data_IF_901620090194
#
_entry.id   IF_901620090194
#
_cell.length_a   1.000
_cell.length_b   1.000
_cell.length_c   1.000
_cell.angle_alpha   90.00
_cell.angle_beta   90.00
_cell.angle_gamma   90.00
#
_symmetry.space_group_name_H-M   'P 1'
#
loop_
_entity.id
_entity.type
_entity.pdbx_description
1 polymer ?
#
# COMPACT_ATOMS: atom_id res chain seq x y z
N UNK A 1 -10.93 3.30 19.95
CA UNK A 1 -10.84 4.09 18.56
C UNK A 1 -11.69 4.59 17.70
N UNK A 2 -11.62 5.78 17.27
CA UNK A 2 -12.72 6.78 16.73
C UNK A 2 -12.46 5.85 15.25
N UNK A 3 -13.20 4.87 14.61
CA UNK A 3 -12.65 4.73 13.21
C UNK A 3 -13.15 5.18 11.85
N UNK A 4 -13.77 6.67 12.36
CA UNK A 4 -14.30 7.49 11.31
C UNK A 4 -13.04 8.43 11.00
N UNK A 5 -13.28 8.86 9.38
CA UNK A 5 -12.85 10.26 8.89
C UNK A 5 -13.81 10.73 8.76
N UNK A 6 -13.07 12.08 8.71
CA UNK A 6 -14.27 13.20 8.38
C UNK A 6 -13.73 13.74 6.77
N UNK A 7 -14.37 13.93 6.05
CA UNK A 7 -14.19 14.54 4.61
C UNK A 7 -13.88 16.02 4.74
N UNK A 8 -13.10 16.28 4.19
CA UNK A 8 -12.85 18.04 4.38
C UNK A 8 -13.14 18.24 2.79
N UNK A 9 -13.42 19.15 2.92
CA UNK A 9 -14.08 19.83 1.23
C UNK A 9 -12.72 21.40 1.56
N UNK A 10 -12.88 21.94 0.23
CA UNK A 10 -12.27 23.20 0.83
C UNK A 10 -12.73 24.09 -0.57
N UNK A 11 -12.73 25.52 -0.63
CA UNK A 11 -13.18 26.35 -1.81
C UNK A 11 -11.88 26.83 -2.93
N UNK A 12 -10.80 26.41 -2.03
CA UNK A 12 -9.82 26.65 -2.66
C UNK A 12 -9.77 26.12 -4.65
N UNK A 13 -9.02 27.23 -5.61
CA UNK A 13 -9.09 26.80 -6.37
C UNK A 13 -8.15 25.52 -6.68
N UNK A 14 -8.73 24.78 -7.74
CA UNK A 14 -8.09 23.12 -8.46
C UNK A 14 -6.67 23.84 -8.88
N UNK A 15 -6.15 22.56 -8.67
CA UNK A 15 -4.49 22.98 -9.44
C UNK A 15 -4.38 21.56 -10.20
N UNK A 16 -4.10 21.66 -11.93
CA UNK A 16 -3.65 20.63 -12.47
C UNK A 16 -2.59 19.93 -12.35
N UNK A 17 -3.12 18.90 -11.33
CA UNK A 17 -1.84 17.98 -11.22
C UNK A 17 -2.20 16.51 -11.41
N UNK A 18 -1.41 15.57 -12.57
CA UNK A 18 -2.39 14.64 -12.84
C UNK A 18 -1.55 13.54 -11.52
N UNK A 19 -2.22 12.74 -11.54
CA UNK A 19 -1.11 11.48 -11.29
C UNK A 19 -0.73 10.63 -11.71
N UNK A 20 0.55 9.68 -11.62
CA UNK A 20 0.92 8.56 -12.33
C UNK A 20 0.22 6.82 -12.04
N UNK A 21 0.64 6.41 -12.94
CA UNK A 21 0.09 5.02 -13.02
C UNK A 21 0.94 4.04 -11.83
N UNK A 22 2.16 4.52 -11.73
CA UNK A 22 2.81 3.87 -11.03
C UNK A 22 3.07 4.32 -9.09
N UNK A 23 3.33 3.73 -8.22
CA UNK A 23 3.57 3.85 -7.11
C UNK A 23 4.78 4.50 -6.16
N UNK A 24 5.88 3.87 -7.40
CA UNK A 24 7.33 4.89 -6.96
C UNK A 24 7.16 6.24 -7.63
N UNK A 25 6.97 6.30 -8.87
CA UNK A 25 6.43 7.67 -8.93
C UNK A 25 5.37 8.69 -9.00
N UNK A 26 4.43 7.87 -8.15
CA UNK A 26 3.58 8.72 -7.50
C UNK A 26 3.80 10.09 -7.40
N UNK A 27 3.05 11.22 -7.69
CA UNK A 27 2.89 12.62 -7.60
C UNK A 27 2.88 13.06 -6.56
N UNK A 28 3.90 13.74 -5.61
CA UNK A 28 3.99 14.02 -3.79
C UNK A 28 2.81 14.75 -4.06
N UNK A 29 1.60 15.38 -3.01
CA UNK A 29 1.02 16.11 -2.25
C UNK A 29 1.13 16.34 -1.60
N UNK A 30 1.43 17.50 -0.68
CA UNK A 30 1.48 18.53 0.27
C UNK A 30 -0.17 18.78 0.93
N UNK A 31 -0.61 17.76 1.16
CA UNK A 31 -1.41 17.71 1.85
C UNK A 31 -2.32 18.40 3.21
N UNK A 32 -2.76 19.63 3.35
CA UNK A 32 -2.77 20.21 4.82
C UNK A 32 -4.35 19.99 5.25
N UNK A 33 -4.25 20.22 6.43
CA UNK A 33 -6.24 19.89 7.15
C UNK A 33 -6.77 20.61 6.47
N UNK A 34 -6.75 21.87 5.73
CA UNK A 34 -7.90 22.34 5.02
C UNK A 34 -8.06 22.16 3.41
N UNK A 35 -7.01 20.91 3.04
CA UNK A 35 -7.31 20.05 1.86
C UNK A 35 -6.59 21.07 0.90
N UNK A 36 -6.14 19.99 0.23
CA UNK A 36 -5.49 20.52 -1.37
C UNK A 36 -5.96 19.94 -2.30
N UNK A 37 -6.26 20.80 -3.30
CA UNK A 37 -7.28 20.45 -4.32
C UNK A 37 -6.61 20.54 -5.52
N UNK A 38 -6.47 19.08 -6.41
CA UNK A 38 -5.88 19.04 -7.81
C UNK A 38 -6.93 19.01 -8.21
N UNK A 39 -7.18 19.20 -10.48
CA UNK A 39 -7.84 18.71 -11.09
C UNK A 39 -7.20 17.85 -11.79
N UNK A 40 -7.74 16.45 -12.61
CA UNK A 40 -7.18 15.92 -13.28
C UNK A 40 -7.69 15.44 -14.48
N UNK A 41 -7.75 14.87 -15.49
CA UNK A 41 -8.66 14.06 -16.13
C UNK A 41 -7.99 12.24 -16.45
N UNK A 42 -9.07 11.61 -16.19
CA UNK A 42 -8.63 10.33 -16.33
C UNK A 42 -9.18 9.39 -17.53
N UNK A 43 -9.01 9.15 -18.77
CA UNK A 43 -9.15 7.87 -19.96
C UNK A 43 -9.80 6.98 -19.38
N UNK A 44 -10.68 6.10 -19.61
CA UNK A 44 -11.03 4.51 -19.73
C UNK A 44 -9.92 3.85 -19.84
N UNK A 45 -10.39 3.29 -18.15
CA UNK A 45 -8.77 2.13 -17.99
C UNK A 45 -7.90 2.58 -17.74
N UNK A 46 -7.31 3.93 -17.33
CA UNK A 46 -6.43 4.59 -16.48
C UNK A 46 -6.52 4.39 -14.77
N UNK A 47 -5.41 4.44 -14.41
CA UNK A 47 -5.24 4.59 -12.97
C UNK A 47 -4.11 5.52 -12.51
N UNK A 48 -4.34 6.60 -12.18
CA UNK A 48 -3.95 7.40 -11.37
C UNK A 48 -3.46 7.56 -9.56
N UNK A 49 -2.40 7.91 -9.29
CA UNK A 49 -1.60 7.32 -8.01
C UNK A 49 -1.14 9.41 -7.54
N UNK A 50 -1.68 9.49 -6.26
CA UNK A 50 -0.98 10.50 -5.74
C UNK A 50 -0.35 10.18 -4.55
N UNK A 51 0.56 10.55 -4.04
CA UNK A 51 1.38 10.19 -2.96
C UNK A 51 1.64 11.10 -1.45
N UNK A 52 1.30 11.03 -0.22
CA UNK A 52 0.74 11.38 0.77
C UNK A 52 1.37 11.04 2.13
N UNK A 53 2.41 11.99 2.59
CA UNK A 53 2.90 11.49 3.91
C UNK A 53 2.07 12.02 5.56
N UNK A 54 1.81 10.94 5.60
CA UNK A 54 0.92 10.71 7.08
C UNK A 54 1.67 9.82 8.32
N UNK A 55 1.59 10.68 8.90
CA UNK A 55 1.87 10.53 10.43
C UNK A 55 1.40 9.65 11.48
N UNK A 56 1.74 9.30 12.68
CA UNK A 56 1.28 9.03 14.02
C UNK A 56 0.83 9.69 13.97
N UNK A 57 -0.77 8.99 14.37
CA UNK A 57 -1.85 9.81 14.77
C UNK A 57 -2.56 10.66 13.58
N UNK A 58 -2.23 10.85 12.73
CA UNK A 58 -3.01 11.73 11.63
C UNK A 58 -3.28 10.85 10.85
N UNK A 59 -4.68 11.06 10.29
CA UNK A 59 -5.45 10.39 9.40
C UNK A 59 -5.30 11.60 7.86
N UNK A 60 -5.53 10.39 6.72
CA UNK A 60 -5.72 11.06 5.42
C UNK A 60 -7.36 10.72 4.95
N UNK A 61 -7.65 11.32 4.23
CA UNK A 61 -9.42 11.62 3.85
C UNK A 61 -9.11 12.22 2.25
N UNK A 62 -9.74 11.59 1.21
CA UNK A 62 -10.25 12.19 -0.14
C UNK A 62 -11.38 12.43 -0.79
N UNK A 63 -11.49 13.57 -1.27
CA UNK A 63 -12.92 13.94 -2.28
C UNK A 63 -13.06 13.82 -3.57
N UNK A 64 -13.27 12.78 -4.16
CA UNK A 64 -13.21 12.96 -5.59
C UNK A 64 -14.66 14.34 -6.21
N UNK A 65 -14.73 14.89 -6.85
CA UNK A 65 -15.85 15.47 -7.55
C UNK A 65 -15.59 15.36 -8.53
N UNK A 66 -16.77 14.61 -9.13
CA UNK A 66 -17.49 14.01 -10.33
C UNK A 66 -18.57 15.22 -11.01
N UNK A 67 -18.22 16.24 -12.05
CA UNK A 67 -19.29 17.23 -13.00
C UNK A 67 -19.78 16.13 -13.36
N UNK A 68 -21.05 16.19 -13.96
CA UNK A 68 -21.89 15.90 -14.37
C UNK A 68 -21.36 15.84 -16.32
N UNK A 69 -21.93 14.61 -16.81
CA UNK A 69 -21.76 14.62 -18.11
C UNK A 69 -22.17 15.29 -19.21
N UNK A 70 -22.08 15.88 -19.81
CA UNK A 70 -22.52 17.44 -20.66
C UNK A 70 -21.57 17.24 -21.74
N UNK A 71 -22.57 16.92 -23.32
CA UNK A 71 -22.32 16.43 -24.33
C UNK A 71 -23.30 17.48 -25.42
N UNK A 72 -23.74 18.42 -24.44
CA UNK A 72 -24.82 19.61 -24.93
C UNK A 72 -26.04 19.27 -25.85
N UNK A 73 -26.51 17.63 -26.25
CA UNK A 73 -27.71 17.26 -25.98
C UNK A 73 -28.65 17.16 -25.17
N UNK A 74 -29.59 17.51 -24.94
CA UNK A 74 -30.48 17.33 -23.66
C UNK A 74 -31.19 15.97 -23.76
N UNK A 75 -31.58 15.45 -24.91
CA UNK A 75 -32.33 14.03 -25.04
C UNK A 75 -31.41 12.86 -24.80
N UNK A 76 -29.70 12.96 -25.18
CA UNK A 76 -28.88 11.58 -25.18
C UNK A 76 -28.65 11.15 -23.52
N UNK A 77 -29.05 10.25 -23.86
CA UNK A 77 -28.60 9.46 -22.46
C UNK A 77 -26.79 8.75 -22.57
N UNK A 78 -26.74 8.90 -21.62
CA UNK A 78 -25.21 8.28 -21.39
C UNK A 78 -24.90 7.76 -20.24
N UNK A 79 -24.50 6.28 -20.03
CA UNK A 79 -23.83 5.83 -18.98
C UNK A 79 -22.83 5.39 -19.20
N UNK A 80 -21.74 6.32 -18.71
CA UNK A 80 -20.61 6.29 -18.83
C UNK A 80 -19.57 5.14 -17.87
N UNK A 81 -18.34 4.82 -17.95
CA UNK A 81 -17.55 4.19 -17.19
C UNK A 81 -17.47 4.22 -15.35
N UNK A 82 -17.44 3.67 -14.89
CA UNK A 82 -17.29 3.34 -13.52
C UNK A 82 -15.95 4.26 -12.86
N UNK A 83 -16.38 5.15 -11.86
CA UNK A 83 -14.51 5.76 -11.23
C UNK A 83 -14.67 4.81 -10.12
N UNK A 84 -13.37 4.89 -9.41
CA UNK A 84 -12.80 4.01 -8.06
C UNK A 84 -12.31 5.19 -7.48
N UNK A 85 -12.13 5.27 -6.59
CA UNK A 85 -11.42 5.98 -5.32
C UNK A 85 -11.31 5.07 -4.30
N UNK A 86 -9.58 5.66 -3.76
CA UNK A 86 -9.19 3.99 -2.69
C UNK A 86 -7.94 4.99 -2.12
N UNK A 87 -7.81 4.68 -0.99
CA UNK A 87 -6.60 4.93 -0.37
C UNK A 87 -6.16 3.68 -0.29
N UNK A 88 -4.49 3.67 -0.34
CA UNK A 88 -3.36 2.55 -0.40
C UNK A 88 -2.35 2.68 0.62
N UNK A 89 -2.46 2.03 1.51
CA UNK A 89 -1.44 1.79 2.82
C UNK A 89 0.20 1.86 2.52
N UNK A 90 1.22 2.29 3.60
CA UNK A 90 2.23 2.07 3.05
C UNK A 90 2.92 0.77 2.86
N UNK A 91 2.26 -0.63 3.38
CA UNK A 91 2.43 -2.05 2.79
C UNK A 91 2.05 -2.49 1.73
N UNK A 92 1.18 -1.18 0.59
CA UNK A 92 0.57 -1.81 -0.22
C UNK A 92 -0.92 -2.19 -0.17
N UNK A 93 -1.46 -2.59 0.68
CA UNK A 93 -2.48 -2.64 1.12
C UNK A 93 -3.68 -1.66 0.68
N UNK A 94 -4.82 -2.17 0.33
CA UNK A 94 -6.31 -1.30 -0.33
C UNK A 94 -7.17 -1.31 1.20
N UNK A 95 -6.87 -0.45 2.06
CA UNK A 95 -7.71 -0.24 3.23
C UNK A 95 -9.40 -0.03 3.52
N UNK A 96 -9.67 -1.33 3.50
CA UNK A 96 -11.53 -1.38 3.38
C UNK A 96 -11.95 -1.86 5.09
N UNK A 97 -12.85 -0.99 5.33
CA UNK A 97 -13.68 -1.30 7.07
C UNK A 97 -14.89 -2.24 6.44
N UNK A 98 -15.70 -2.51 7.19
CA UNK A 98 -17.00 -3.22 6.90
C UNK A 98 -18.29 -2.02 6.43
N UNK A 99 -17.70 -1.11 6.60
CA UNK A 99 -18.28 0.34 5.93
C UNK A 99 -18.00 0.59 4.53
N UNK A 100 -16.92 0.30 3.89
CA UNK A 100 -16.34 0.81 2.56
C UNK A 100 -15.74 1.75 2.73
N UNK A 101 -15.43 2.46 3.58
CA UNK A 101 -14.76 3.60 3.86
C UNK A 101 -13.15 3.83 3.37
N UNK A 102 -12.40 2.74 3.25
CA UNK A 102 -11.31 2.50 2.19
C UNK A 102 -11.40 2.67 0.73
N UNK A 103 -12.73 2.65 0.07
CA UNK A 103 -13.06 2.63 -1.39
C UNK A 103 -14.29 3.38 -1.85
N UNK A 104 -14.69 3.99 -2.43
CA UNK A 104 -15.88 4.40 -2.99
C UNK A 104 -15.87 4.02 -4.59
N UNK A 105 -17.06 4.00 -5.23
CA UNK A 105 -17.22 4.13 -6.54
C UNK A 105 -18.92 4.74 -7.04
N UNK A 106 -18.43 5.23 -8.19
CA UNK A 106 -19.73 5.94 -8.98
C UNK A 106 -19.42 5.77 -10.49
N UNK A 107 -20.49 5.53 -11.31
CA UNK A 107 -20.68 5.54 -12.41
C UNK A 107 -20.86 7.22 -13.27
N UNK A 108 -19.71 7.33 -13.93
CA UNK A 108 -19.68 8.85 -14.36
C UNK A 108 -21.19 8.78 -15.30
N UNK A 109 -21.96 9.91 -15.52
CA UNK A 109 -22.94 10.31 -16.00
C UNK A 109 -23.63 11.44 -15.83
N UNK A 110 -24.92 11.65 -16.44
CA UNK A 110 -25.51 13.02 -16.30
C UNK A 110 -26.22 13.76 -15.32
N UNK A 111 -25.68 12.94 -13.80
CA UNK A 111 -25.89 13.34 -12.49
C UNK A 111 -24.29 13.38 -11.94
N UNK A 112 -24.00 14.75 -11.61
CA UNK A 112 -22.68 14.72 -10.76
C UNK A 112 -22.56 13.94 -9.45
N UNK A 113 -21.54 13.37 -9.19
CA UNK A 113 -21.29 12.51 -8.07
C UNK A 113 -20.04 12.59 -7.75
N UNK A 114 -19.85 12.62 -5.79
CA UNK A 114 -19.28 12.70 -5.04
C UNK A 114 -18.48 11.15 -4.74
N UNK A 115 -17.03 11.10 -4.12
CA UNK A 115 -16.43 10.13 -3.96
C UNK A 115 -16.27 10.63 -3.07
N UNK A 116 -15.73 9.73 -1.65
CA UNK A 116 -15.17 10.04 -0.07
C UNK A 116 -14.81 8.70 0.32
N UNK A 117 -13.65 8.83 0.53
CA UNK A 117 -12.73 7.97 1.26
C UNK A 117 -11.30 8.20 2.27
N UNK A 118 -11.18 7.87 2.80
CA UNK A 118 -9.99 7.78 3.90
C UNK A 118 -9.60 7.01 4.54
N UNK A 119 -8.53 7.02 6.30
CA UNK A 119 -8.76 6.47 7.14
C UNK A 119 -8.46 6.71 8.54
N UNK A 120 -9.10 5.75 8.98
CA UNK A 120 -9.29 6.13 10.92
C UNK A 120 -7.25 6.81 10.72
N UNK A 121 -6.87 7.48 11.98
CA UNK A 121 -6.02 7.80 12.75
C UNK A 121 -5.14 6.44 12.58
N UNK A 122 -3.90 7.00 12.04
CA UNK A 122 -2.72 5.88 11.91
C UNK A 122 -2.07 5.46 13.39
N UNK A 123 -2.17 4.88 13.82
CA UNK A 123 -2.22 3.41 15.39
C UNK A 123 -1.22 2.18 15.57
N UNK A 124 -0.53 2.26 16.14
CA UNK A 124 0.06 1.29 16.43
C UNK A 124 -0.91 0.26 16.49
N UNK A 125 -1.86 0.27 17.46
CA UNK A 125 -2.73 -0.87 17.80
C UNK A 125 -3.86 -0.99 16.77
N UNK A 126 -3.80 -0.34 15.70
CA UNK A 126 -4.82 -0.89 14.81
C UNK A 126 -4.60 -2.01 14.17
N UNK A 127 -2.84 -2.59 14.26
CA UNK A 127 -2.60 -3.69 13.63
C UNK A 127 -3.27 -4.62 14.52
N UNK A 128 -3.69 -4.97 15.59
CA UNK A 128 -4.35 -5.90 16.25
C UNK A 128 -5.97 -5.87 15.89
N UNK A 129 -6.27 -5.10 15.46
CA UNK A 129 -7.95 -4.78 15.20
C UNK A 129 -8.10 -5.33 13.18
N UNK A 130 -9.08 -4.99 12.85
CA UNK A 130 -9.60 -4.96 11.44
C UNK A 130 -9.58 -3.57 11.39
N UNK A 131 -8.95 -2.90 12.24
CA UNK A 131 -9.44 -1.48 12.02
C UNK A 131 -7.63 -1.24 10.98
N UNK A 132 -7.82 -0.37 9.98
CA UNK A 132 -6.79 0.00 8.93
C UNK A 132 -5.71 1.02 9.62
N UNK A 133 -4.25 1.55 8.73
CA UNK A 133 -3.22 2.34 9.23
C UNK A 133 -2.66 2.22 9.96
N UNK A 134 -2.11 0.61 10.02
CA UNK A 134 -1.25 0.12 11.23
C UNK A 134 0.15 1.14 11.36
N UNK A 135 0.58 1.61 10.24
CA UNK A 135 1.70 2.23 10.26
C UNK A 135 2.06 3.26 9.58
N UNK A 136 3.16 4.66 9.92
CA UNK A 136 2.59 5.44 9.28
C UNK A 136 3.88 5.67 8.33
N UNK A 137 4.19 6.69 7.27
CA UNK A 137 4.62 6.36 5.96
C UNK A 137 3.83 7.24 4.79
N UNK A 138 4.34 7.18 3.60
CA UNK A 138 3.32 7.22 2.40
C UNK A 138 2.38 6.80 2.25
N UNK A 139 1.02 6.97 1.99
CA UNK A 139 -0.24 6.91 1.85
C UNK A 139 -0.30 7.17 0.08
N UNK A 140 -1.19 6.56 -0.56
CA UNK A 140 -1.50 6.37 -1.74
C UNK A 140 -3.06 6.83 -2.32
N UNK A 141 -3.51 8.11 -2.42
CA UNK A 141 -4.62 8.27 -3.42
C UNK A 141 -4.63 7.36 -4.45
N UNK A 142 -5.69 6.80 -4.52
CA UNK A 142 -5.66 6.05 -5.91
C UNK A 142 -7.23 6.35 -7.04
N UNK A 143 -7.21 6.94 -7.74
CA UNK A 143 -8.25 6.98 -8.55
C UNK A 143 -8.48 6.14 -9.70
N UNK A 144 -9.17 5.47 -10.39
CA UNK A 144 -9.36 4.26 -11.51
C UNK A 144 -10.41 4.49 -12.15
N UNK A 145 -10.25 4.69 -13.60
CA UNK A 145 -11.76 4.16 -14.03
C UNK A 145 -11.91 2.92 -14.96
N UNK A 146 -12.80 2.35 -14.97
CA UNK A 146 -12.89 1.15 -15.92
C UNK A 146 -12.81 0.77 -17.10
N UNK A 147 -12.67 0.31 -17.41
CA UNK A 147 -11.72 -0.12 -19.22
C UNK A 147 -12.80 -0.02 -19.97
N UNK A 148 -12.91 0.53 -20.94
CA UNK A 148 -14.05 -0.06 -21.81
C UNK A 148 -14.76 -1.31 -22.02
N UNK A 149 -15.62 -1.42 -22.61
CA UNK A 149 -16.83 -2.65 -22.54
C UNK A 149 -15.69 -3.82 -23.50
N UNK A 150 -16.34 -4.89 -23.61
CA UNK A 150 -14.58 -5.52 -24.72
C UNK A 150 -15.91 -5.46 -25.91
N UNK A 151 -15.32 -4.80 -27.22
CA UNK A 151 -15.93 -4.80 -28.50
C UNK A 151 -16.33 -3.43 -28.28
N UNK A 152 -16.30 -2.15 -27.47
CA UNK A 152 -17.02 -0.74 -27.80
C UNK A 152 -16.09 -0.35 -28.83
N UNK A 153 -16.67 0.41 -29.26
CA UNK A 153 -16.30 1.21 -30.80
C UNK A 153 -16.43 2.89 -30.28
N UNK A 154 -15.04 3.08 -30.58
CA UNK A 154 -14.80 4.82 -30.22
C UNK A 154 -13.91 5.34 -29.11
N UNK A 155 -13.75 6.64 -29.33
CA UNK A 155 -12.70 6.90 -28.24
C UNK A 155 -13.15 6.33 -26.66
N UNK A 156 -11.55 6.29 -26.46
CA UNK A 156 -12.24 6.21 -24.71
C UNK A 156 -12.95 7.72 -24.12
N UNK A 157 -13.38 7.38 -22.92
CA UNK A 157 -14.05 8.40 -22.19
C UNK A 157 -13.32 9.21 -21.41
N UNK A 158 -13.41 10.19 -21.69
CA UNK A 158 -12.30 11.08 -20.70
C UNK A 158 -13.10 11.66 -19.49
N UNK A 159 -12.66 11.31 -18.11
CA UNK A 159 -13.46 11.93 -17.07
C UNK A 159 -12.61 12.60 -16.01
N UNK A 160 -13.04 13.93 -16.25
CA UNK A 160 -12.65 15.01 -15.40
C UNK A 160 -12.73 14.95 -13.97
N UNK A 161 -12.02 14.77 -13.13
CA UNK A 161 -11.80 14.44 -12.08
C UNK A 161 -11.46 16.08 -10.88
N UNK A 162 -12.45 17.01 -9.97
CA UNK A 162 -11.89 17.69 -8.90
C UNK A 162 -11.28 16.34 -7.71
N UNK A 163 -10.04 16.25 -7.29
CA UNK A 163 -9.68 15.38 -5.90
C UNK A 163 -9.18 16.44 -4.97
N UNK A 164 -9.85 16.61 -3.89
CA UNK A 164 -9.41 17.11 -2.44
C UNK A 164 -8.68 16.16 -1.53
N UNK A 165 -7.26 16.25 -1.14
CA UNK A 165 -7.14 15.43 -0.42
C UNK A 165 -6.41 16.08 0.66
N UNK A 166 -6.63 15.81 2.06
CA UNK A 166 -6.45 16.05 3.72
C UNK A 166 -5.70 15.26 4.43
N UNK A 167 -4.79 16.04 4.99
CA UNK A 167 -4.01 15.25 6.09
C UNK A 167 -4.63 15.59 7.52
N UNK A 168 -5.22 15.48 8.71
CA UNK A 168 -5.71 16.09 9.44
C UNK A 168 -5.30 14.76 11.05
N UNK A 169 -5.49 15.81 11.87
CA UNK A 169 -4.85 15.26 13.11
C UNK A 169 -3.60 16.40 13.25
N UNK A 170 -2.96 15.26 14.75
CA UNK A 170 -1.16 15.97 15.08
C UNK A 170 -0.75 14.87 15.32
N UNK A 171 0.52 14.41 15.15
CA UNK A 171 1.47 13.65 15.34
C UNK A 171 1.57 13.60 16.97
N UNK A 172 0.88 11.99 16.80
CA UNK A 172 0.84 11.72 18.57
C UNK A 172 1.00 10.13 18.42
N UNK A 173 0.66 9.36 19.57
CA UNK A 173 0.62 7.98 19.66
C UNK A 173 2.24 6.82 18.95
N UNK A 174 2.80 7.34 18.73
CA UNK A 174 4.04 7.13 18.32
C UNK A 174 4.74 5.69 18.95
N UNK A 175 4.99 4.81 18.78
CA UNK A 175 5.23 3.81 20.07
C UNK A 175 6.76 3.98 20.76
N UNK A 176 7.06 4.10 21.87
CA UNK A 176 8.38 4.44 23.02
C UNK A 176 8.57 2.79 23.41
N UNK A 177 9.70 2.39 22.78
CA UNK A 177 10.52 1.18 23.22
C UNK A 177 11.17 1.43 24.38
N UNK A 178 11.07 0.45 25.55
CA UNK A 178 11.98 0.60 26.53
C UNK A 178 13.09 0.09 26.66
N UNK A 179 13.51 0.12 25.32
CA UNK A 179 15.10 -0.25 24.95
C UNK A 179 15.61 -0.24 23.85
N UNK A 180 16.81 0.51 23.50
CA UNK A 180 17.03 0.81 22.11
C UNK A 180 17.68 -1.07 21.48
N UNK A 181 16.74 -1.10 20.43
CA UNK A 181 16.16 -2.18 19.40
C UNK A 181 18.10 -2.48 18.63
N UNK A 182 18.68 -1.86 18.39
CA UNK A 182 20.40 -1.38 17.53
C UNK A 182 21.17 -1.62 18.73
N UNK A 183 21.20 -1.29 20.17
CA UNK A 183 22.32 -1.16 20.67
C UNK A 183 21.78 -1.41 22.32
N UNK A 184 22.25 -2.49 23.25
CA UNK A 184 21.30 -2.12 24.32
C UNK A 184 22.13 -1.47 25.48
N UNK A 185 23.42 -1.27 24.85
CA UNK A 185 24.02 -0.65 26.08
C UNK A 185 25.04 0.96 25.29
N UNK A 186 24.81 1.39 24.61
CA UNK A 186 25.33 2.17 24.22
C UNK A 186 24.43 3.38 23.04
N UNK A 187 23.44 3.20 22.88
CA UNK A 187 22.13 4.33 22.18
C UNK A 187 22.73 4.67 20.74
N UNK A 188 24.00 3.79 20.14
CA UNK A 188 25.02 3.99 18.87
C UNK A 188 24.04 3.09 18.13
N UNK A 189 23.62 2.69 16.61
CA UNK A 189 23.73 1.77 15.78
C UNK A 189 24.79 0.95 15.66
N UNK A 190 24.71 -0.80 14.67
CA UNK A 190 25.91 -1.19 14.49
C UNK A 190 27.02 -0.15 13.42
N UNK A 191 28.13 -0.19 14.29
CA UNK A 191 28.92 0.49 12.92
C UNK A 191 28.82 -0.03 11.79
N UNK A 192 28.85 1.43 10.41
CA UNK A 192 28.29 1.38 8.88
C UNK A 192 27.07 1.49 9.26
N UNK A 193 26.21 1.52 10.41
CA UNK A 193 24.39 1.85 9.69
C UNK A 193 24.04 3.11 10.18
N UNK A 194 23.47 3.57 9.13
CA UNK A 194 23.04 4.83 8.56
C UNK A 194 21.49 5.27 7.94
N UNK A 195 20.75 5.81 9.55
CA UNK A 195 19.31 5.54 9.22
C UNK A 195 18.64 6.69 7.81
N UNK A 196 19.90 7.64 7.54
CA UNK A 196 19.11 8.44 6.65
C UNK A 196 19.43 7.15 4.88
N UNK A 197 20.35 6.53 5.40
CA UNK A 197 19.94 5.11 4.16
C UNK A 197 19.21 4.27 4.07
N UNK A 198 18.51 4.12 2.78
CA UNK A 198 17.60 3.14 3.11
C UNK A 198 18.31 1.84 2.97
N UNK A 199 18.09 0.81 3.86
CA UNK A 199 18.71 -0.65 4.24
C UNK A 199 17.92 -1.43 3.18
N UNK A 200 18.88 -1.10 1.93
CA UNK A 200 18.92 -2.23 0.61
C UNK A 200 19.12 -3.49 1.08
N UNK A 201 18.35 -4.52 1.27
CA UNK A 201 19.20 -5.61 1.26
C UNK A 201 19.29 -6.32 -0.35
N UNK A 202 20.31 -6.51 -0.97
CA UNK A 202 20.85 -6.72 -1.93
C UNK A 202 20.13 -8.39 -2.07
N UNK A 203 20.06 -8.63 -3.26
CA UNK A 203 19.01 -9.92 -3.64
C UNK A 203 19.60 -11.15 -3.07
N UNK A 204 20.94 -11.50 -2.38
CA UNK A 204 21.82 -12.53 -2.18
C UNK A 204 22.09 -12.00 -0.79
N UNK A 205 22.00 -11.04 0.18
CA UNK A 205 22.77 -10.63 1.20
C UNK A 205 21.97 -10.90 2.10
N UNK A 206 21.69 -11.71 3.63
CA UNK A 206 21.31 -12.07 4.45
C UNK A 206 21.97 -11.15 5.52
N UNK A 207 21.83 -10.59 6.28
CA UNK A 207 22.05 -10.10 7.51
C UNK A 207 21.48 -10.81 8.38
N UNK A 208 22.52 -11.27 9.69
CA UNK A 208 21.69 -12.24 10.65
C UNK A 208 21.64 -10.93 11.66
N UNK A 209 21.16 -10.67 12.66
CA UNK A 209 21.52 -10.55 13.78
C UNK A 209 21.42 -11.31 14.85
N UNK A 210 22.90 -11.26 15.34
CA UNK A 210 23.26 -12.00 16.85
C UNK A 210 22.11 -11.44 18.19
N UNK A 211 22.06 -12.34 18.68
CA UNK A 211 20.94 -12.08 20.08
C UNK A 211 21.76 -11.48 21.12
N UNK A 212 22.82 -10.88 20.65
CA UNK A 212 23.54 -9.77 21.41
C UNK A 212 23.68 -8.02 20.68
N UNK A 213 22.50 -8.00 19.87
CA UNK A 213 22.29 -7.16 18.68
C UNK A 213 23.54 -6.96 17.51
N UNK A 214 24.35 -7.43 17.24
CA UNK A 214 25.79 -7.62 16.55
C UNK A 214 24.71 -7.70 15.23
N UNK A 215 25.36 -7.17 14.01
CA UNK A 215 25.08 -7.15 12.95
C UNK A 215 25.89 -8.10 12.67
N UNK A 216 25.70 -9.14 11.99
CA UNK A 216 26.65 -10.34 11.63
C UNK A 216 27.22 -9.93 10.21
N UNK A 217 27.88 -10.03 9.24
CA UNK A 217 28.30 -9.66 8.16
C UNK A 217 27.68 -11.33 7.69
N UNK A 218 27.19 -10.53 6.58
CA UNK A 218 26.47 -12.37 5.59
C UNK A 218 28.03 -12.81 5.12
N UNK A 219 28.21 -14.45 5.44
CA UNK A 219 29.38 -15.01 5.18
C UNK A 219 29.24 -15.00 3.87
N UNK A 220 30.17 -15.15 3.26
CA UNK A 220 30.80 -15.11 2.16
C UNK A 220 31.35 -16.43 1.64
N UNK A 221 30.76 -17.46 2.60
CA UNK A 221 31.71 -18.33 2.91
C UNK A 221 30.60 -19.22 2.23
N UNK A 222 31.35 -19.76 0.62
CA UNK A 222 30.78 -21.21 -0.74
C UNK A 222 30.74 -21.92 0.18
N UNK A 223 31.32 -22.61 1.62
CA UNK A 223 31.65 -23.42 2.21
C UNK A 223 30.51 -23.83 3.16
N UNK A 224 29.50 -22.87 3.67
CA UNK A 224 28.41 -23.08 3.87
C UNK A 224 27.63 -23.98 3.34
N UNK A 225 27.45 -24.33 2.61
CA UNK A 225 26.76 -24.81 1.76
C UNK A 225 26.59 -26.28 2.01
N UNK A 226 27.73 -26.82 2.58
CA UNK A 226 28.04 -28.39 3.33
C UNK A 226 27.80 -28.20 4.98
N UNK A 227 27.07 -27.47 5.52
CA UNK A 227 27.10 -27.48 6.82
C UNK A 227 26.68 -28.86 7.47
N UNK A 228 26.63 -29.09 8.80
CA UNK A 228 26.21 -30.61 9.21
C UNK A 228 24.78 -31.11 9.56
N UNK A 229 24.00 -29.93 8.93
CA UNK A 229 22.39 -30.19 9.23
C UNK A 229 22.11 -30.51 7.54
N UNK A 230 23.20 -30.32 6.51
CA UNK A 230 22.61 -31.01 5.27
C UNK A 230 23.02 -32.43 5.00
N UNK A 231 24.31 -33.17 6.10
CA UNK A 231 24.49 -34.17 6.00
C UNK A 231 23.99 -34.96 6.34
N UNK A 232 22.91 -34.15 7.64
CA UNK A 232 21.95 -34.55 8.54
C UNK A 232 20.54 -35.35 7.88
N UNK A 233 20.64 -33.96 6.56
CA UNK A 233 19.56 -34.26 6.00
C UNK A 233 19.59 -35.39 4.74
N UNK A 234 20.71 -35.65 4.11
CA UNK A 234 21.31 -36.40 2.91
C UNK A 234 21.49 -37.93 4.10
N UNK A 235 21.46 -38.23 5.30
CA UNK A 235 21.60 -39.18 5.58
C UNK A 235 20.12 -39.87 5.88
N UNK A 236 19.39 -38.82 6.74
CA UNK A 236 17.90 -38.97 6.86
C UNK A 236 17.17 -39.39 4.99
N UNK A 237 17.62 -38.52 4.17
CA UNK A 237 16.98 -39.34 2.68
C UNK A 237 17.65 -40.90 2.44
N UNK A 238 18.63 -40.87 2.48
CA UNK A 238 19.24 -42.12 2.01
C UNK A 238 18.49 -43.51 3.54
N UNK A 239 18.33 -43.12 4.56
CA UNK A 239 17.56 -44.25 5.51
C UNK A 239 16.60 -44.45 5.34
N UNK A 240 15.44 -43.48 4.69
CA UNK A 240 14.17 -43.31 4.03
C UNK A 240 14.01 -44.05 2.78
N UNK A 241 15.14 -43.89 2.26
CA UNK A 241 14.97 -44.61 0.79
C UNK A 241 15.52 -46.10 1.22
N UNK A 242 16.37 -46.46 1.84
CA UNK A 242 16.64 -47.88 1.69
C UNK A 242 15.37 -48.43 2.95
N UNK A 243 14.67 -47.96 3.71
CA UNK A 243 13.45 -48.26 4.24
C UNK A 243 12.26 -48.77 3.30
N UNK A 244 12.26 -47.78 2.16
CA UNK A 244 11.33 -47.88 0.83
C UNK A 244 11.21 -49.25 -0.24
N UNK A 245 12.66 -48.94 -0.69
CA UNK A 245 13.30 -49.98 -1.27
C UNK A 245 13.09 -51.71 -0.03
N UNK A 246 13.04 -51.77 0.81
CA UNK A 246 13.23 -53.06 1.66
C UNK A 246 11.60 -53.60 1.57
N UNK A 247 10.73 -52.30 1.60
CA UNK A 247 9.31 -52.53 2.20
C UNK A 247 9.00 -52.90 0.72
N UNK A 248 8.85 -52.64 -0.25
CA UNK A 248 8.66 -53.08 -1.58
C UNK A 248 9.45 -54.24 -2.07
N UNK A 249 10.55 -54.53 -1.51
CA UNK A 249 10.87 -55.87 -1.70
C UNK A 249 10.31 -57.19 -0.74
N UNK A 250 9.80 -56.57 0.41
CA UNK A 250 8.79 -57.58 1.38
C UNK A 250 7.60 -57.62 0.92
N UNK A 251 7.05 -56.94 0.22
CA UNK A 251 5.22 -57.01 -1.20
C UNK A 251 5.67 -57.52 -1.50
N UNK A 252 6.76 -57.81 -2.70
CA UNK A 252 6.90 -58.83 -3.95
C UNK A 252 7.05 -60.11 -3.32
N UNK A 253 8.00 -60.60 -2.26
CA UNK A 253 7.87 -62.00 -1.67
C UNK A 253 6.43 -62.81 -1.24
N UNK A 254 5.46 -61.90 -0.67
CA UNK A 254 3.93 -62.24 -0.34
C UNK A 254 3.40 -62.78 -1.87
#
# INVERSE_FOLDING_TARGET
VDDSYRPVTTDAAATDTPGTASFDDATGLDATAEGTKVATTLAEGETQLWRVPVGWGQQVSAVADLPAYDDGDPDATFYGPDVEIRVVDPMRGVWSNSTDDGSASATYGEEPAQLTVGTPAVGYLNRYGSVGAPVPGDYWVQLAVSPPDEGAEGDPVEVPVELTVAVTGSESGAPTYASNVLGPDSGEAPGGYDPATPFLIAAETFSATAADGAVLPAGTDDDAWWGPQRYAGIALALVGGACLVAGALRLRRR
#
